data_IF_019309015847
#
_entry.id   IF_019309015847
#
_cell.length_a   1.000
_cell.length_b   1.000
_cell.length_c   1.000
_cell.angle_alpha   90.00
_cell.angle_beta   90.00
_cell.angle_gamma   90.00
#
_symmetry.space_group_name_H-M   'P 1'
#
loop_
_entity.id
_entity.type
_entity.pdbx_description
1 polymer ?
#
# COMPACT_ATOMS: atom_id res chain seq x y z
N UNK A 1 -10.59 28.79 15.92
CA UNK A 1 -9.30 28.50 16.73
C UNK A 1 -9.43 29.63 17.61
N UNK A 2 -9.99 30.98 17.04
CA UNK A 2 -9.95 32.14 17.55
C UNK A 2 -11.30 32.30 18.61
N UNK A 3 -12.57 32.13 17.64
CA UNK A 3 -13.78 32.07 18.99
C UNK A 3 -13.59 30.62 19.49
N UNK A 4 -13.52 29.75 19.06
CA UNK A 4 -13.69 28.57 20.36
C UNK A 4 -12.75 27.92 21.25
N UNK A 5 -11.68 28.83 21.07
CA UNK A 5 -10.41 28.39 22.49
C UNK A 5 -9.93 29.77 22.71
N UNK A 6 -9.91 30.92 22.16
CA UNK A 6 -9.28 32.28 22.06
C UNK A 6 -8.05 32.28 21.87
N UNK A 7 -7.85 31.60 20.43
CA UNK A 7 -6.55 31.78 19.60
C UNK A 7 -6.14 33.41 19.33
N UNK A 8 -5.61 33.54 19.11
CA UNK A 8 -4.54 34.90 18.22
C UNK A 8 -5.11 35.08 16.65
N UNK A 9 -5.45 35.82 15.77
CA UNK A 9 -5.60 36.21 14.54
C UNK A 9 -4.03 35.90 13.99
N UNK A 10 -3.21 36.03 13.92
CA UNK A 10 -2.04 35.63 13.60
C UNK A 10 -1.53 34.17 13.26
N UNK A 11 -1.68 33.61 14.60
CA UNK A 11 -1.30 31.90 14.97
C UNK A 11 -2.92 31.52 13.90
N UNK A 12 -3.87 31.36 14.14
CA UNK A 12 -5.05 31.27 13.27
C UNK A 12 -4.60 31.16 12.07
N UNK A 13 -4.15 32.56 11.47
CA UNK A 13 -3.99 32.30 9.81
C UNK A 13 -2.46 31.97 9.44
N UNK A 14 -1.65 32.22 10.56
CA UNK A 14 -0.51 31.79 9.63
C UNK A 14 -0.63 29.96 10.08
N UNK A 15 -0.56 29.83 10.84
CA UNK A 15 -0.33 28.25 11.39
C UNK A 15 -1.57 27.26 11.10
N UNK A 16 -2.92 28.05 11.45
CA UNK A 16 -4.05 26.97 11.07
C UNK A 16 -4.54 27.26 9.32
N UNK A 17 -3.93 27.87 8.63
CA UNK A 17 -4.24 28.07 7.25
C UNK A 17 -3.13 28.09 6.34
N UNK A 18 -2.49 28.72 6.58
CA UNK A 18 -1.10 28.90 5.66
C UNK A 18 -0.10 27.83 5.62
N UNK A 19 0.25 27.25 6.69
CA UNK A 19 0.90 25.75 6.85
C UNK A 19 0.42 24.73 7.02
N UNK A 20 -0.93 24.56 7.51
CA UNK A 20 -1.72 23.64 7.30
C UNK A 20 -2.09 23.28 5.55
N UNK A 21 -2.14 24.74 5.00
CA UNK A 21 -2.75 24.26 3.41
C UNK A 21 -1.20 24.32 2.43
N UNK A 22 0.30 24.19 2.98
CA UNK A 22 1.21 24.26 2.56
C UNK A 22 1.65 22.77 3.02
N UNK A 23 1.54 22.08 3.62
CA UNK A 23 1.61 21.07 4.19
C UNK A 23 1.23 19.68 3.49
N UNK A 24 -0.35 20.25 3.45
CA UNK A 24 -1.11 19.51 2.75
C UNK A 24 -0.96 19.55 1.00
N UNK A 25 -0.59 20.55 0.79
CA UNK A 25 -0.28 20.44 -0.85
C UNK A 25 1.07 19.53 -1.02
N UNK A 26 2.03 19.68 0.03
CA UNK A 26 3.82 19.28 -0.35
C UNK A 26 3.10 17.84 0.18
N UNK A 27 2.32 17.02 1.32
CA UNK A 27 2.37 15.69 1.01
C UNK A 27 1.56 15.28 -0.05
N UNK A 28 0.35 15.81 -0.71
CA UNK A 28 -0.18 15.72 -1.99
C UNK A 28 0.95 15.56 -2.79
N UNK A 29 1.45 16.43 -3.24
CA UNK A 29 2.72 16.56 -4.56
C UNK A 29 4.02 15.08 -4.28
N UNK A 30 4.26 15.12 -3.45
CA UNK A 30 5.10 14.03 -3.14
C UNK A 30 4.53 12.45 -3.40
N UNK A 31 3.38 12.40 -3.54
CA UNK A 31 2.93 11.45 -4.75
C UNK A 31 3.11 11.61 -5.83
N UNK A 32 3.09 12.54 -6.81
CA UNK A 32 3.26 13.09 -8.25
C UNK A 32 5.14 12.99 -8.35
N UNK A 33 5.60 12.90 -7.59
CA UNK A 33 6.88 13.42 -7.39
C UNK A 33 7.93 12.20 -6.81
N UNK A 34 8.09 12.32 -5.63
CA UNK A 34 8.70 10.95 -5.20
C UNK A 34 8.16 9.58 -5.26
N UNK A 35 6.73 9.28 -5.51
CA UNK A 35 6.40 8.04 -5.50
C UNK A 35 6.59 7.76 -7.19
N UNK A 36 7.04 8.51 -8.41
CA UNK A 36 7.29 8.26 -9.24
C UNK A 36 8.99 8.25 -9.61
N UNK A 37 9.81 8.61 -8.66
CA UNK A 37 11.04 8.30 -8.80
C UNK A 37 11.99 7.58 -7.62
N UNK A 38 11.47 7.66 -6.35
CA UNK A 38 12.20 6.74 -5.67
C UNK A 38 11.55 5.86 -4.94
N UNK A 39 11.94 4.25 -4.85
CA UNK A 39 11.14 3.32 -4.66
C UNK A 39 11.35 1.90 -5.80
N UNK A 40 11.07 0.86 -5.20
CA UNK A 40 10.88 -0.29 -5.76
C UNK A 40 9.61 -0.50 -6.58
N UNK A 41 9.32 -1.36 -7.74
CA UNK A 41 8.44 -1.86 -8.75
C UNK A 41 8.08 -3.02 -8.60
N UNK A 42 7.60 -4.04 -7.88
CA UNK A 42 7.63 -5.01 -7.34
C UNK A 42 6.02 -5.46 -8.50
N UNK A 43 5.04 -4.51 -8.78
CA UNK A 43 3.98 -5.16 -9.18
C UNK A 43 4.54 -4.71 -11.24
N UNK A 44 4.76 -3.72 -11.31
CA UNK A 44 4.93 -3.22 -12.89
C UNK A 44 6.24 -2.98 -12.95
N UNK A 45 7.42 -2.92 -13.38
CA UNK A 45 8.72 -2.15 -13.72
C UNK A 45 8.43 -0.80 -14.66
N UNK A 46 7.71 -1.34 -15.83
CA UNK A 46 7.34 -0.56 -16.91
C UNK A 46 6.48 0.63 -16.54
N UNK A 47 5.73 0.79 -15.44
CA UNK A 47 5.15 1.99 -14.92
C UNK A 47 6.54 2.87 -14.11
N UNK A 48 6.43 4.16 -14.24
CA UNK A 48 7.23 4.91 -13.62
C UNK A 48 7.06 4.86 -11.50
N UNK A 49 5.41 4.87 -11.57
CA UNK A 49 5.13 4.87 -10.13
C UNK A 49 6.05 3.52 -9.22
N UNK A 50 6.18 4.21 -8.39
CA UNK A 50 7.25 3.01 -7.07
C UNK A 50 6.55 3.24 -6.24
N UNK A 51 6.53 1.91 -5.01
CA UNK A 51 6.30 1.75 -4.02
C UNK A 51 7.50 2.24 -2.89
N UNK A 52 7.07 2.97 -1.81
CA UNK A 52 7.62 3.78 -0.81
C UNK A 52 6.64 4.26 0.17
N UNK A 53 7.23 3.18 1.35
CA UNK A 53 6.81 3.34 2.45
C UNK A 53 6.83 5.05 3.62
N UNK A 54 7.67 5.48 3.29
CA UNK A 54 8.05 6.81 3.26
C UNK A 54 7.07 7.66 3.14
N UNK A 55 6.74 7.96 1.79
CA UNK A 55 5.68 8.71 0.90
C UNK A 55 4.51 8.13 1.53
N UNK A 56 4.28 6.60 1.69
CA UNK A 56 2.61 6.57 2.41
C UNK A 56 1.94 6.97 3.63
N UNK A 57 3.39 6.88 4.79
CA UNK A 57 3.45 7.55 6.01
C UNK A 57 3.46 8.87 5.64
N UNK A 58 3.65 9.90 5.11
CA UNK A 58 2.95 11.43 5.31
C UNK A 58 1.85 11.45 3.58
N UNK A 59 1.73 10.50 3.50
CA UNK A 59 -0.16 10.69 2.52
C UNK A 59 -1.03 9.97 2.79
N UNK A 60 -0.54 8.72 4.30
CA UNK A 60 -1.64 7.94 4.66
C UNK A 60 -2.45 6.77 3.99
N UNK A 61 -1.61 6.68 3.35
CA UNK A 61 -1.63 5.56 2.06
C UNK A 61 -1.51 5.27 0.74
N UNK A 62 -0.98 6.67 -0.05
CA UNK A 62 -0.85 7.17 -1.29
C UNK A 62 0.57 6.51 -1.53
N UNK A 63 1.25 6.31 -0.69
CA UNK A 63 2.79 6.10 -1.47
C UNK A 63 2.84 4.29 -1.54
N UNK A 64 1.83 3.56 -1.62
CA UNK A 64 1.72 2.24 -2.68
C UNK A 64 1.52 2.40 -4.00
N UNK A 65 2.34 3.48 -4.55
CA UNK A 65 1.92 3.67 -6.14
C UNK A 65 2.03 2.72 -7.38
N UNK A 66 3.00 2.08 -6.80
CA UNK A 66 2.89 0.61 -7.84
C UNK A 66 1.54 -0.18 -8.23
N UNK A 67 1.56 -0.20 -6.92
CA UNK A 67 0.42 -1.12 -6.78
C UNK A 67 -0.58 -0.28 -7.54
N UNK A 68 -1.13 0.54 -7.13
CA UNK A 68 -2.21 1.35 -7.26
C UNK A 68 -1.96 1.54 -8.78
N UNK A 69 -0.98 1.88 -9.31
CA UNK A 69 -1.11 1.88 -11.03
C UNK A 69 -1.29 1.20 -11.53
N UNK A 70 -0.73 0.06 -11.30
CA UNK A 70 -0.96 -1.65 -11.62
C UNK A 70 -2.45 -2.55 -11.32
N UNK A 71 -3.38 -1.60 -10.26
CA UNK A 71 -4.47 -2.12 -10.21
C UNK A 71 -5.70 -1.09 -9.55
N UNK A 72 -5.55 -0.42 -10.43
CA UNK A 72 -6.19 1.23 -10.43
C UNK A 72 -7.93 1.25 -9.61
N UNK A 73 -8.69 -0.52 -10.06
CA UNK A 73 -9.65 -0.58 -9.26
C UNK A 73 -9.93 -0.75 -7.68
N UNK A 74 -8.82 -1.22 -7.41
CA UNK A 74 -8.31 -1.90 -5.57
C UNK A 74 -8.92 -0.74 -5.14
N UNK A 75 -9.75 -0.66 -4.33
CA UNK A 75 -10.22 0.17 -3.28
C UNK A 75 -9.16 0.74 -2.22
N UNK A 76 -8.32 -0.34 -1.67
CA UNK A 76 -7.16 0.00 -0.80
C UNK A 76 -6.14 0.63 -1.46
N UNK A 77 -6.25 1.04 -2.99
CA UNK A 77 -4.65 1.07 -3.40
C UNK A 77 -3.49 0.75 -2.62
N UNK A 78 -3.33 -0.28 -2.44
CA UNK A 78 -1.98 -0.96 -1.61
C UNK A 78 -2.92 -2.62 -1.45
N UNK A 79 -1.45 -3.28 -1.85
CA UNK A 79 -1.64 -5.19 -1.24
C UNK A 79 -1.28 -4.99 0.39
N UNK A 80 -0.73 -4.27 0.77
CA UNK A 80 -0.36 -4.55 2.16
C UNK A 80 -1.20 -4.76 3.40
N UNK A 81 -1.96 -5.55 3.98
CA UNK A 81 -2.43 -5.91 5.39
C UNK A 81 -2.59 -5.67 6.69
N UNK A 82 -3.50 -4.39 7.32
CA UNK A 82 -3.43 -4.16 8.82
C UNK A 82 -3.73 -2.64 9.06
N UNK A 83 -3.41 -2.22 8.02
CA UNK A 83 -3.95 -0.34 8.10
C UNK A 83 -2.56 0.36 8.43
N UNK A 84 -1.41 -0.35 9.03
CA UNK A 84 0.07 0.62 9.57
C UNK A 84 0.57 1.78 8.96
N UNK A 85 0.38 1.66 7.25
CA UNK A 85 0.74 2.74 6.27
C UNK A 85 -0.24 2.95 4.96
N UNK A 86 -1.76 2.66 5.64
CA UNK A 86 -2.67 3.10 4.83
C UNK A 86 -4.02 3.45 5.64
N UNK A 87 -4.24 4.47 5.99
CA UNK A 87 -5.35 4.95 7.18
C UNK A 87 -6.06 5.28 6.18
N UNK A 88 -5.98 5.80 5.12
CA UNK A 88 -7.15 5.74 3.96
C UNK A 88 -8.41 4.35 4.34
N UNK A 89 -7.50 3.49 4.19
CA UNK A 89 -8.24 2.08 3.76
C UNK A 89 -9.11 1.40 5.23
N UNK A 90 -8.31 2.04 6.40
CA UNK A 90 -8.99 2.10 7.87
C UNK A 90 -9.95 2.59 7.95
N UNK A 91 -10.28 4.12 6.97
CA UNK A 91 -11.63 4.83 7.53
C UNK A 91 -12.64 4.31 6.41
N UNK A 92 -12.17 4.10 5.20
CA UNK A 92 -13.08 3.34 3.97
C UNK A 92 -14.32 2.24 4.49
N UNK A 93 -13.08 1.27 5.54
CA UNK A 93 -13.63 0.06 6.24
C UNK A 93 -14.59 -0.03 7.04
N UNK A 94 -13.85 1.13 8.13
CA UNK A 94 -15.02 1.83 9.21
C UNK A 94 -16.60 2.13 8.68
N UNK A 95 -16.44 3.04 7.48
CA UNK A 95 -17.49 3.54 6.82
C UNK A 95 -18.23 2.22 6.05
N UNK A 96 -17.61 1.18 5.48
CA UNK A 96 -18.48 0.04 5.73
C UNK A 96 -19.12 -0.92 6.35
N UNK A 97 -18.52 -0.88 7.41
CA UNK A 97 -19.12 -1.26 8.92
C UNK A 97 -20.14 -0.70 8.99
N UNK A 98 -20.49 0.15 9.29
CA UNK A 98 -21.60 1.39 9.71
C UNK A 98 -22.87 1.15 8.14
N UNK A 99 -22.42 0.82 7.20
CA UNK A 99 -23.27 0.26 5.65
C UNK A 99 -23.57 1.93 4.99
N UNK A 100 -21.94 2.65 5.77
CA UNK A 100 -21.93 4.04 4.52
C UNK A 100 -21.53 3.60 3.16
N UNK A 101 -20.35 2.67 3.02
CA UNK A 101 -19.88 2.71 1.85
C UNK A 101 -20.02 0.89 1.81
N UNK A 102 -20.01 0.41 0.65
CA UNK A 102 -20.32 -0.51 0.14
C UNK A 102 -19.84 -0.92 -1.62
N UNK A 103 -19.89 -1.56 -1.96
CA UNK A 103 -19.21 -2.81 -3.41
C UNK A 103 -17.83 -2.45 -3.35
N UNK A 104 -16.86 -2.51 -2.28
CA UNK A 104 -15.75 -2.37 -2.18
C UNK A 104 -15.12 -3.35 -3.15
N UNK A 105 -13.99 -3.26 -4.14
CA UNK A 105 -13.68 -4.08 -4.90
C UNK A 105 -11.96 -3.81 -4.89
N UNK A 106 -11.74 -5.41 -4.71
CA UNK A 106 -9.98 -5.57 -4.07
C UNK A 106 -9.97 -6.92 -5.16
N UNK A 107 -8.27 -6.76 -5.08
CA UNK A 107 -7.95 -7.32 -6.07
C UNK A 107 -7.38 -8.95 -5.57
N UNK A 108 -7.75 -10.27 -6.13
CA UNK A 108 -7.81 -11.70 -5.68
C UNK A 108 -5.81 -11.32 -5.47
N UNK A 109 -5.49 -12.24 -4.51
CA UNK A 109 -3.85 -12.24 -4.01
C UNK A 109 -2.93 -13.34 -5.38
N UNK A 110 -3.90 -14.36 -5.81
CA UNK A 110 -3.35 -15.00 -7.11
C UNK A 110 -3.24 -13.85 -8.17
N UNK A 111 -3.68 -13.23 -8.33
CA UNK A 111 -3.76 -12.21 -9.75
C UNK A 111 -2.38 -11.14 -9.11
N UNK A 112 -2.74 -10.43 -8.34
CA UNK A 112 -1.63 -9.61 -7.80
C UNK A 112 0.02 -11.17 -7.69
N UNK A 113 -0.17 -12.02 -7.21
CA UNK A 113 0.98 -12.81 -7.53
C UNK A 113 1.57 -12.70 -8.69
N UNK A 114 0.45 -13.04 -9.90
CA UNK A 114 0.68 -13.78 -11.28
C UNK A 114 1.02 -12.23 -12.15
N UNK A 115 0.79 -11.29 -12.15
CA UNK A 115 1.18 -9.71 -11.85
C UNK A 115 2.51 -9.56 -11.42
N UNK A 116 2.96 -9.39 -10.67
CA UNK A 116 4.11 -9.47 -9.77
C UNK A 116 5.23 -10.21 -10.34
N UNK A 117 4.91 -11.71 -10.64
CA UNK A 117 5.79 -12.46 -11.19
C UNK A 117 6.23 -12.11 -12.88
N UNK A 118 5.06 -11.69 -13.71
CA UNK A 118 4.60 -11.44 -15.18
C UNK A 118 5.55 -9.77 -15.49
N UNK A 119 5.26 -8.88 -14.86
CA UNK A 119 6.18 -7.97 -14.63
C UNK A 119 6.71 -7.01 -13.69
N UNK A 120 6.59 -7.43 -12.83
CA UNK A 120 7.54 -7.01 -11.45
C UNK A 120 9.05 -6.74 -11.75
N UNK A 121 9.64 -6.17 -10.63
CA UNK A 121 11.01 -5.63 -11.14
C UNK A 121 11.98 -6.77 -10.10
N UNK A 122 11.13 -7.85 -9.61
CA UNK A 122 11.60 -8.86 -8.57
C UNK A 122 12.18 -8.70 -7.17
N UNK A 123 11.26 -7.43 -7.06
CA UNK A 123 11.61 -7.20 -5.73
C UNK A 123 10.15 -7.47 -4.98
N UNK A 124 9.46 -7.97 -5.65
CA UNK A 124 8.01 -8.52 -4.57
C UNK A 124 8.31 -9.62 -3.60
N UNK A 125 8.34 -9.58 -2.55
CA UNK A 125 8.33 -10.35 -1.55
C UNK A 125 6.86 -11.24 -1.51
N UNK A 126 7.26 -11.97 -1.98
CA UNK A 126 5.80 -13.39 -1.54
C UNK A 126 6.04 -13.76 0.13
N UNK A 127 5.31 -13.36 0.92
CA UNK A 127 5.31 -14.07 2.17
C UNK A 127 5.12 -15.50 2.27
N UNK A 128 5.97 -16.45 1.36
CA UNK A 128 6.30 -17.71 1.28
C UNK A 128 7.04 -18.25 2.54
N UNK A 129 6.70 -18.62 3.37
CA UNK A 129 7.72 -18.63 4.65
C UNK A 129 6.80 -20.91 4.84
N UNK A 130 8.03 -21.29 4.58
CA UNK A 130 7.97 -22.81 5.03
C UNK A 130 7.82 -23.33 3.32
N UNK A 131 7.50 -24.38 3.51
CA UNK A 131 7.60 -25.70 2.15
C UNK A 131 7.04 -25.13 0.98
N UNK A 132 6.52 -24.09 0.84
CA UNK A 132 6.08 -23.78 -0.85
C UNK A 132 7.12 -22.24 -1.15
N UNK A 133 8.28 -21.86 -0.44
CA UNK A 133 9.33 -21.07 -0.43
C UNK A 133 10.05 -21.66 -1.85
N UNK A 134 10.32 -20.75 -2.93
CA UNK A 134 10.89 -20.98 -3.86
C UNK A 134 12.74 -20.91 -3.29
N UNK A 135 12.95 -20.39 -2.66
CA UNK A 135 14.27 -20.56 -2.13
C UNK A 135 14.62 -21.77 -1.32
N UNK A 136 13.83 -22.70 -0.84
CA UNK A 136 14.15 -24.14 -0.62
C UNK A 136 14.92 -25.21 -1.66
N UNK A 137 15.96 -25.59 -1.34
CA UNK A 137 16.98 -26.50 -2.18
C UNK A 137 16.14 -27.63 -2.43
N UNK A 138 15.80 -28.09 -3.93
CA UNK A 138 15.66 -29.06 -4.63
C UNK A 138 15.64 -30.12 -3.71
N UNK A 139 17.12 -30.28 -3.13
CA UNK A 139 17.80 -31.67 -2.09
C UNK A 139 17.03 -31.40 -0.82
N UNK A 140 16.68 -30.31 -0.26
CA UNK A 140 15.89 -30.44 1.19
C UNK A 140 14.73 -30.85 1.04
N UNK A 141 13.80 -30.69 -0.22
CA UNK A 141 12.78 -30.90 -0.46
C UNK A 141 12.43 -31.69 -0.60
N UNK A 142 13.14 -33.03 -1.57
CA UNK A 142 13.15 -34.56 -1.53
C UNK A 142 13.92 -35.34 -0.24
N UNK A 143 14.42 -34.08 0.57
CA UNK A 143 14.92 -35.49 2.05
C UNK A 143 13.66 -35.24 2.73
N UNK A 144 12.50 -34.82 3.03
CA UNK A 144 11.26 -34.30 3.88
C UNK A 144 10.28 -35.62 3.85
N UNK A 145 10.54 -36.23 5.35
CA UNK A 145 9.28 -37.12 5.53
C UNK A 145 7.99 -36.24 5.43
N UNK A 146 7.21 -37.43 4.61
CA UNK A 146 6.07 -36.21 4.06
C UNK A 146 4.86 -37.89 4.75
N UNK A 147 4.41 -37.27 6.07
CA UNK A 147 3.14 -38.20 6.50
C UNK A 147 2.08 -37.77 6.23
N UNK A 148 1.32 -39.37 6.05
CA UNK A 148 -0.41 -39.15 5.72
C UNK A 148 -0.40 -38.00 4.07
N UNK A 149 0.22 -38.78 2.83
CA UNK A 149 0.20 -38.41 1.65
C UNK A 149 -1.00 -38.32 1.01
N UNK A 150 -1.66 -37.90 0.65
CA UNK A 150 -3.45 -37.95 -0.25
C UNK A 150 -2.78 -38.51 -0.93
N UNK A 151 -3.61 -39.73 -1.36
CA UNK A 151 -3.30 -40.87 -3.14
C UNK A 151 -4.36 -39.99 -3.61
N UNK A 152 -3.91 -39.61 -4.75
CA UNK A 152 -5.16 -38.68 -6.05
C UNK A 152 -5.22 -40.49 -6.51
#
# INVERSE_FOLDING_TARGET
PMYFWGESLVTAWHIGVCLRIALSYNSTWLINSAAHTYGNRPYDKKLLATQNSTVSLFTLGEGWHNYHHAFPYDYKASELGKYGLNLTTAFIDFFAKIGWAYELKTVPQALVLKKALKTGDGTYKQESWGWNDQDVPSAEREGVLIYNKKDY
#
